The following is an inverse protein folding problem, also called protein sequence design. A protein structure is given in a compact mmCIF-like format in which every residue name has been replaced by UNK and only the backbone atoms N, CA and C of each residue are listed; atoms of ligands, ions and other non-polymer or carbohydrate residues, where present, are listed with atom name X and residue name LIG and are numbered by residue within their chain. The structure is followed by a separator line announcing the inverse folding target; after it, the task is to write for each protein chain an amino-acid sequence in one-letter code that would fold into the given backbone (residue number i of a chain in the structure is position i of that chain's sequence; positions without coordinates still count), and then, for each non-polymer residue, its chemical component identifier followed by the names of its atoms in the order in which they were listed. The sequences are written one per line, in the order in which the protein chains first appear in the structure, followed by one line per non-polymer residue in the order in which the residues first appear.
data_IF_549454047789
#
_entry.id   IF_549454047789
#
_cell.length_a   1.000
_cell.length_b   1.000
_cell.length_c   1.000
_cell.angle_alpha   90.00
_cell.angle_beta   90.00
_cell.angle_gamma   90.00
#
_symmetry.space_group_name_H-M   'P 1'
#
loop_
_entity.id
_entity.type
_entity.pdbx_description
1 polymer ?
#
# COMPACT_ATOMS: atom_id res chain seq x y z
N UNK A 1 -5.65 38.54 23.00
CA UNK A 1 -6.06 37.62 21.83
C UNK A 1 -5.57 38.13 20.47
N UNK A 2 -6.70 39.22 20.59
CA UNK A 2 -6.54 40.04 19.12
C UNK A 2 -4.92 40.02 18.47
N UNK A 3 -4.17 40.75 19.20
CA UNK A 3 -2.90 40.88 18.97
C UNK A 3 -2.42 39.47 18.72
N UNK A 4 -2.41 38.25 19.13
CA UNK A 4 -2.31 37.34 18.84
C UNK A 4 -2.35 36.71 17.49
N UNK A 5 -3.80 36.30 16.87
CA UNK A 5 -4.30 36.55 15.73
C UNK A 5 -3.65 37.42 14.59
N UNK A 6 -3.60 38.72 15.16
CA UNK A 6 -3.27 39.51 14.02
C UNK A 6 -1.22 39.27 14.17
N UNK A 7 -0.46 39.03 15.28
CA UNK A 7 1.03 38.64 14.63
C UNK A 7 0.81 36.97 13.68
N UNK A 8 -0.17 35.83 14.20
CA UNK A 8 -0.35 34.75 13.25
C UNK A 8 -0.21 35.05 11.99
N UNK A 9 -1.06 35.73 11.33
CA UNK A 9 -1.48 36.57 10.05
C UNK A 9 -0.37 36.85 9.39
N UNK A 10 0.44 37.90 9.97
CA UNK A 10 1.35 38.31 9.67
C UNK A 10 2.36 37.46 9.35
N UNK A 11 2.61 36.76 10.38
CA UNK A 11 3.64 36.10 9.90
C UNK A 11 3.49 34.89 9.34
N UNK A 12 2.03 34.62 8.95
CA UNK A 12 1.68 33.67 7.44
C UNK A 12 1.51 33.96 6.38
N UNK A 13 1.32 35.95 6.23
CA UNK A 13 1.62 36.18 5.07
C UNK A 13 3.08 36.43 4.53
N UNK A 14 3.47 36.69 5.73
CA UNK A 14 5.38 36.98 5.59
C UNK A 14 5.86 35.58 4.69
N UNK A 15 5.73 34.80 5.63
CA UNK A 15 6.15 33.35 4.97
C UNK A 15 5.47 32.84 3.84
N UNK A 16 4.27 33.20 3.58
CA UNK A 16 3.49 33.01 1.87
C UNK A 16 4.64 33.82 1.52
N UNK A 17 4.87 34.94 1.08
CA UNK A 17 5.45 35.93 0.60
C UNK A 17 6.99 35.35 0.29
N UNK A 18 7.69 34.92 1.12
CA UNK A 18 8.98 34.44 0.68
C UNK A 18 9.78 32.96 0.32
N UNK A 19 8.28 32.29 0.04
CA UNK A 19 8.23 30.94 -0.32
C UNK A 19 8.08 30.49 -1.34
N UNK A 20 8.32 29.59 -2.45
CA UNK A 20 8.19 29.32 -3.17
C UNK A 20 8.51 28.18 -3.59
N UNK A 21 7.32 27.03 -3.73
CA UNK A 21 7.64 25.89 -4.56
C UNK A 21 7.48 24.79 -3.25
N UNK A 22 8.61 24.35 -3.34
CA UNK A 22 8.95 22.70 -1.73
C UNK A 22 9.02 24.14 -0.61
N UNK A 23 9.60 24.81 -0.24
CA UNK A 23 9.70 25.93 0.82
C UNK A 23 8.91 26.02 1.51
N UNK A 24 7.12 26.11 0.32
CA UNK A 24 6.37 26.83 0.66
C UNK A 24 5.55 25.60 1.60
N UNK A 25 5.11 24.64 1.24
CA UNK A 25 4.91 23.71 1.76
C UNK A 25 5.38 22.98 2.95
N UNK A 26 6.81 23.30 3.22
CA UNK A 26 7.41 23.52 4.45
C UNK A 26 6.87 24.63 5.46
N UNK A 27 6.61 25.97 5.08
CA UNK A 27 6.29 27.04 5.72
C UNK A 27 5.07 26.44 6.41
N UNK A 28 3.91 26.00 5.39
CA UNK A 28 2.66 25.51 5.90
C UNK A 28 2.82 24.39 6.92
N UNK A 29 3.63 23.56 6.86
CA UNK A 29 3.73 22.61 8.22
C UNK A 29 4.01 23.18 9.01
N UNK A 30 5.47 23.92 9.18
CA UNK A 30 5.68 24.74 10.30
C UNK A 30 4.63 25.83 10.98
N UNK A 31 4.03 26.39 10.50
CA UNK A 31 3.51 27.21 10.47
C UNK A 31 2.20 26.53 11.59
N UNK A 32 1.46 25.22 10.90
CA UNK A 32 0.33 24.38 11.11
C UNK A 32 0.88 23.91 12.55
N UNK A 33 2.47 23.59 13.07
CA UNK A 33 3.07 23.10 13.58
C UNK A 33 3.00 23.91 15.01
N UNK A 34 3.21 25.09 14.59
CA UNK A 34 3.78 26.47 15.78
C UNK A 34 2.36 26.76 16.32
N UNK A 35 1.32 26.67 15.47
CA UNK A 35 -0.08 27.53 15.88
C UNK A 35 -0.96 26.09 17.20
N UNK A 36 -0.24 25.02 16.44
CA UNK A 36 -0.80 23.95 17.61
C UNK A 36 -0.48 23.23 18.53
N UNK A 37 0.84 23.88 18.57
CA UNK A 37 1.76 23.98 19.86
C UNK A 37 1.35 24.97 20.91
N UNK A 38 0.91 25.86 20.17
CA UNK A 38 0.82 27.67 20.84
C UNK A 38 -0.66 27.29 21.69
N UNK A 39 -1.62 26.59 20.26
CA UNK A 39 -2.91 26.37 20.78
C UNK A 39 -3.13 25.10 22.23
N UNK A 40 -1.78 24.60 21.91
CA UNK A 40 -1.80 23.41 23.35
C UNK A 40 -1.56 24.34 24.20
N UNK A 41 -0.61 25.00 24.78
CA UNK A 41 -0.12 26.05 25.91
C UNK A 41 -1.04 26.58 26.23
N UNK A 42 -1.91 27.82 25.19
CA UNK A 42 -2.93 28.32 26.17
C UNK A 42 -4.24 28.19 26.04
N UNK A 43 -4.54 26.68 25.94
CA UNK A 43 -5.51 25.74 26.00
C UNK A 43 -6.96 26.45 25.56
N UNK A 44 -7.03 27.40 24.56
CA UNK A 44 -7.90 28.19 24.25
C UNK A 44 -8.55 27.21 23.58
N UNK A 45 -9.71 27.05 22.98
CA UNK A 45 -10.58 25.99 21.92
C UNK A 45 -10.55 26.78 20.49
N UNK A 46 -10.81 28.12 20.56
CA UNK A 46 -10.90 28.44 19.24
C UNK A 46 -9.25 28.58 18.39
N UNK A 47 -8.08 28.62 19.32
CA UNK A 47 -6.77 28.38 18.31
C UNK A 47 -6.86 26.62 17.94
N UNK A 48 -7.31 25.93 19.32
CA UNK A 48 -7.53 24.36 18.78
C UNK A 48 -8.38 24.30 16.83
N UNK A 49 -9.40 24.94 16.79
CA UNK A 49 -9.83 24.82 15.79
C UNK A 49 -9.43 25.42 14.65
N UNK A 50 -8.70 26.75 14.40
CA UNK A 50 -8.55 27.09 14.05
C UNK A 50 -6.22 26.48 13.57
N UNK A 51 -6.05 25.83 14.17
CA UNK A 51 -4.82 24.96 14.27
C UNK A 51 -5.26 23.83 13.40
N UNK A 52 -6.51 22.90 13.59
CA UNK A 52 -7.02 21.99 12.96
C UNK A 52 -7.25 22.85 11.63
N UNK A 53 -8.05 23.39 11.01
CA UNK A 53 -8.15 24.11 10.06
C UNK A 53 -7.13 24.04 8.96
N UNK A 54 -5.79 24.77 9.44
CA UNK A 54 -4.36 25.12 9.02
C UNK A 54 -3.78 23.44 9.14
N UNK A 55 -3.78 22.76 9.75
CA UNK A 55 -3.23 21.20 9.44
C UNK A 55 -4.24 20.44 8.43
N UNK A 56 -5.52 20.24 8.15
CA UNK A 56 -5.78 19.83 6.84
C UNK A 56 -5.83 20.74 5.69
N UNK A 57 -5.53 21.83 5.75
CA UNK A 57 -4.54 22.65 4.48
C UNK A 57 -3.37 22.76 4.03
N UNK A 58 -2.57 22.38 5.25
CA UNK A 58 -1.35 22.08 4.99
C UNK A 58 -0.91 20.67 4.09
N UNK A 59 -1.38 19.53 5.06
CA UNK A 59 -1.46 18.06 4.82
C UNK A 59 -2.11 18.03 3.33
N UNK A 60 -3.37 18.50 2.72
CA UNK A 60 -3.93 18.59 1.76
C UNK A 60 -2.91 19.29 0.56
N UNK A 61 -2.65 20.15 1.01
CA UNK A 61 -1.18 20.70 0.23
C UNK A 61 0.31 19.84 -0.34
N UNK A 62 0.23 19.09 1.14
CA UNK A 62 1.09 17.96 0.95
C UNK A 62 1.42 16.63 0.12
N UNK A 63 0.05 16.57 0.18
CA UNK A 63 -0.42 15.77 -0.84
C UNK A 63 -0.65 15.23 -2.11
N UNK A 64 -1.29 17.29 -2.64
CA UNK A 64 -2.00 16.78 -3.97
C UNK A 64 -0.70 17.62 -4.83
N UNK A 65 -0.35 18.64 -3.76
CA UNK A 65 0.22 19.81 -4.59
C UNK A 65 1.71 19.79 -4.59
N UNK A 66 2.24 18.86 -4.19
CA UNK A 66 4.11 18.55 -4.08
C UNK A 66 4.19 17.61 -4.84
N UNK A 67 4.23 18.84 -6.53
CA UNK A 67 5.00 17.57 -7.53
C UNK A 67 7.02 18.15 -7.50
N UNK A 68 7.27 17.22 -6.71
CA UNK A 68 8.74 16.76 -6.46
C UNK A 68 9.61 15.82 -7.62
N UNK A 69 9.34 16.34 -8.60
CA UNK A 69 9.88 15.35 -10.26
C UNK A 69 10.95 14.56 -9.27
N UNK A 70 11.10 13.61 -9.31
CA UNK A 70 11.63 12.64 -8.28
C UNK A 70 12.93 12.12 -9.60
N UNK A 71 14.44 12.53 -9.49
CA UNK A 71 15.65 12.24 -9.87
C UNK A 71 16.40 11.36 -8.79
N UNK A 72 16.22 9.98 -8.73
CA UNK A 72 16.85 9.06 -8.18
C UNK A 72 17.37 9.94 -6.41
N UNK A 73 16.92 9.69 -5.78
CA UNK A 73 17.60 9.48 -4.30
C UNK A 73 17.03 8.21 -3.67
N UNK A 74 17.46 8.14 -2.36
CA UNK A 74 17.70 6.81 -1.28
C UNK A 74 16.25 7.11 -0.83
N UNK A 75 15.86 5.51 -0.98
CA UNK A 75 14.29 5.26 0.12
C UNK A 75 14.90 5.76 1.29
N UNK A 76 13.51 6.38 1.99
CA UNK A 76 13.74 7.24 3.14
C UNK A 76 14.58 8.00 3.56
N UNK A 77 14.82 8.91 2.47
CA UNK A 77 16.25 9.67 2.54
C UNK A 77 15.97 11.08 1.39
N UNK A 78 14.89 11.07 1.45
CA UNK A 78 14.20 12.27 0.38
C UNK A 78 13.71 13.26 1.33
N UNK A 79 13.74 14.73 0.61
CA UNK A 79 12.82 15.85 1.39
C UNK A 79 11.77 15.59 1.03
N UNK A 80 11.34 14.85 0.61
CA UNK A 80 9.45 14.94 0.31
C UNK A 80 8.93 13.72 1.44
N UNK A 81 9.69 12.52 1.79
CA UNK A 81 10.18 11.76 3.32
C UNK A 81 9.81 12.99 4.58
N UNK A 82 10.97 13.68 4.71
CA UNK A 82 11.13 14.39 5.92
C UNK A 82 10.11 15.34 5.97
N UNK A 83 9.48 15.88 4.96
CA UNK A 83 8.19 16.76 5.20
C UNK A 83 7.11 15.66 5.96
N UNK A 84 6.59 14.79 5.11
CA UNK A 84 5.84 13.46 6.04
C UNK A 84 6.31 13.49 7.67
N UNK A 85 7.21 13.25 7.85
CA UNK A 85 7.58 12.92 9.01
C UNK A 85 7.57 14.06 10.01
N UNK A 86 8.25 15.14 9.71
CA UNK A 86 7.98 16.43 10.36
C UNK A 86 6.47 16.81 10.34
N UNK A 87 5.45 16.76 9.32
CA UNK A 87 4.48 16.88 10.05
C UNK A 87 3.81 16.14 10.63
N UNK A 88 4.14 14.80 10.63
CA UNK A 88 3.64 13.62 12.12
C UNK A 88 4.48 13.93 13.11
N UNK A 89 5.34 14.21 13.46
CA UNK A 89 6.08 14.89 14.38
C UNK A 89 5.29 16.07 15.43
N UNK A 90 4.74 17.11 14.80
CA UNK A 90 4.44 18.20 15.49
C UNK A 90 2.72 17.74 15.32
N UNK A 91 2.48 16.36 14.79
CA UNK A 91 0.87 16.13 14.99
C UNK A 91 1.17 15.08 16.24
N UNK A 92 1.95 14.68 16.20
CA UNK A 92 2.55 13.54 17.91
C UNK A 92 2.82 14.95 19.04
N UNK A 93 3.40 15.50 18.88
CA UNK A 93 3.74 16.75 20.13
C UNK A 93 2.76 17.21 20.36
N UNK A 94 2.16 17.80 19.59
CA UNK A 94 0.51 18.42 20.14
C UNK A 94 -0.18 17.62 20.66
N UNK A 95 -0.43 16.38 20.28
CA UNK A 95 -0.98 15.68 21.06
C UNK A 95 -0.45 15.02 22.01
N UNK A 96 0.89 15.00 22.62
CA UNK A 96 1.44 14.66 23.74
C UNK A 96 1.27 15.99 24.82
N UNK A 97 0.93 16.87 24.49
CA UNK A 97 1.14 17.99 25.64
C UNK A 97 -0.75 18.48 25.95
N UNK A 98 -1.82 17.28 24.76
CA UNK A 98 -3.18 17.83 24.84
C UNK A 98 -3.67 16.59 25.64
N UNK A 99 -3.06 15.51 25.51
CA UNK A 99 -3.52 13.99 26.46
C UNK A 99 -4.21 14.34 27.34
N UNK A 100 -3.76 15.25 28.72
CA UNK A 100 -3.95 15.33 29.63
C UNK A 100 -5.64 15.88 29.91
N UNK A 101 -6.20 16.25 29.24
CA UNK A 101 -6.76 17.48 29.40
C UNK A 101 -8.24 16.75 28.73
N UNK A 102 -9.14 17.63 28.94
CA UNK A 102 -10.77 16.93 29.24
C UNK A 102 -11.31 16.70 27.56
N UNK A 103 -11.11 17.55 26.62
CA UNK A 103 -11.34 17.32 25.32
C UNK A 103 -10.93 15.91 24.39
N UNK A 104 -11.28 15.03 25.04
CA UNK A 104 -11.20 13.71 24.49
C UNK A 104 -11.05 12.66 23.41
N UNK A 105 -11.72 13.77 22.57
CA UNK A 105 -12.21 13.55 20.91
C UNK A 105 -11.21 13.97 20.13
N UNK A 106 -11.41 15.16 20.54
CA UNK A 106 -10.38 16.60 19.93
C UNK A 106 -8.77 16.11 19.41
N UNK A 107 -8.52 15.54 20.76
CA UNK A 107 -7.03 15.33 21.07
C UNK A 107 -6.53 14.25 20.00
N UNK A 108 -7.36 12.99 20.08
CA UNK A 108 -7.23 11.93 19.15
C UNK A 108 -7.17 12.22 17.65
N UNK A 109 -7.69 13.29 17.37
CA UNK A 109 -7.77 13.68 16.01
C UNK A 109 -6.44 13.90 15.14
N UNK A 110 -5.42 14.56 16.50
CA UNK A 110 -4.15 14.94 15.97
C UNK A 110 -3.33 13.49 15.73
N UNK A 111 -3.15 12.42 16.78
CA UNK A 111 -2.41 11.34 16.54
C UNK A 111 -3.13 10.42 16.04
N UNK A 112 -4.08 10.25 15.10
CA UNK A 112 -4.51 9.02 14.08
C UNK A 112 -4.13 10.71 12.67
N UNK A 113 -4.17 11.39 12.66
CA UNK A 113 -3.73 12.53 11.40
C UNK A 113 -2.45 12.55 11.33
N UNK A 114 -1.46 12.30 12.57
CA UNK A 114 0.06 12.09 12.47
C UNK A 114 0.67 10.49 12.12
N UNK A 115 -0.51 9.75 12.42
CA UNK A 115 -0.26 8.42 11.93
C UNK A 115 -0.17 7.76 10.71
N UNK A 116 -1.24 8.84 10.36
CA UNK A 116 -1.80 8.18 8.74
C UNK A 116 -1.00 9.10 7.69
N UNK A 117 -0.61 10.37 8.15
CA UNK A 117 0.76 11.23 7.64
C UNK A 117 1.92 10.19 6.92
N UNK A 118 2.48 9.69 8.43
CA UNK A 118 3.46 9.18 8.01
C UNK A 118 3.39 7.51 7.48
N UNK A 119 2.50 7.12 7.50
CA UNK A 119 2.33 5.65 6.60
C UNK A 119 2.10 5.91 5.25
N UNK A 120 1.13 7.48 5.13
CA UNK A 120 1.26 7.25 3.51
C UNK A 120 2.31 8.54 3.32
N UNK A 121 3.80 9.03 4.01
CA UNK A 121 5.11 9.17 3.27
C UNK A 121 5.08 8.01 2.97
N UNK A 122 5.67 7.35 3.82
CA UNK A 122 6.59 6.14 3.29
C UNK A 122 5.78 5.01 2.30
N UNK A 123 4.62 5.00 2.20
CA UNK A 123 4.34 4.24 0.94
C UNK A 123 4.32 4.98 -0.75
N UNK A 124 4.11 6.79 -0.21
CA UNK A 124 4.21 7.20 -1.34
C UNK A 124 5.83 7.14 -1.73
N UNK A 125 6.95 7.03 -0.85
CA UNK A 125 8.36 7.04 -1.12
C UNK A 125 8.45 5.71 -1.68
N UNK A 126 8.03 4.79 -0.93
CA UNK A 126 7.73 3.21 -2.05
C UNK A 126 7.82 3.47 -3.56
N UNK A 127 6.64 3.75 -3.48
CA UNK A 127 5.98 4.07 -5.03
C UNK A 127 6.82 4.70 -6.13
N UNK A 128 7.71 5.74 -5.71
CA UNK A 128 8.78 6.48 -6.17
C UNK A 128 10.11 5.55 -6.60
N UNK A 129 10.38 5.19 -5.34
CA UNK A 129 11.63 4.48 -5.16
C UNK A 129 11.57 2.78 -5.99
N UNK A 130 10.84 2.37 -6.30
CA UNK A 130 10.95 1.05 -6.56
C UNK A 130 10.15 1.03 -8.05
N UNK A 131 10.34 1.57 -8.97
CA UNK A 131 10.39 1.42 -10.90
C UNK A 131 9.31 0.33 -11.14
N UNK A 132 9.27 -0.96 -10.70
CA UNK A 132 9.06 -2.39 -10.88
C UNK A 132 7.55 -2.43 -10.14
N UNK A 133 6.48 -2.14 -11.13
CA UNK A 133 5.88 -3.13 -10.82
C UNK A 133 5.38 -3.84 -10.09
N UNK A 134 5.48 -5.03 -10.47
CA UNK A 134 5.27 -6.03 -9.51
C UNK A 134 6.41 -6.42 -8.14
N UNK A 135 7.41 -5.45 -7.56
CA UNK A 135 8.26 -5.52 -6.42
C UNK A 135 7.65 -4.29 -5.60
N UNK A 136 6.88 -3.13 -6.32
CA UNK A 136 6.35 -1.89 -5.71
C UNK A 136 4.80 -2.55 -5.05
N UNK A 137 4.05 -3.19 -5.07
CA UNK A 137 3.07 -3.89 -4.93
C UNK A 137 3.43 -5.05 -4.19
N UNK A 138 4.45 -5.59 -3.55
CA UNK A 138 5.00 -6.07 -2.86
C UNK A 138 5.62 -5.18 -1.48
N UNK A 139 6.23 -4.01 -1.48
CA UNK A 139 6.95 -3.12 -1.31
C UNK A 139 5.75 -2.44 -0.87
N UNK A 140 4.53 -2.51 -0.96
CA UNK A 140 3.65 -1.89 -0.30
C UNK A 140 2.60 -2.75 1.04
N UNK A 141 3.02 -4.17 0.68
CA UNK A 141 2.63 -5.18 1.93
C UNK A 141 3.54 -5.27 2.73
N UNK A 142 4.92 -5.34 2.47
CA UNK A 142 5.99 -5.09 3.52
C UNK A 142 5.86 -3.65 4.79
N UNK A 143 5.39 -2.93 4.03
CA UNK A 143 5.47 -1.48 4.55
C UNK A 143 4.23 -1.68 5.62
N UNK A 144 3.14 -1.80 5.34
CA UNK A 144 1.99 -1.98 5.72
C UNK A 144 2.17 -3.33 7.07
N UNK A 145 3.04 -4.39 6.78
CA UNK A 145 3.77 -5.10 7.95
C UNK A 145 4.17 -4.60 8.80
N UNK A 146 5.34 -3.97 8.24
CA UNK A 146 6.10 -3.23 9.01
C UNK A 146 5.77 -2.21 10.04
N UNK A 147 4.41 -1.25 9.90
CA UNK A 147 3.89 -0.34 10.84
C UNK A 147 2.76 -1.25 11.50
N UNK A 148 2.27 -2.59 11.07
CA UNK A 148 1.26 -3.22 11.61
C UNK A 148 2.03 -3.64 12.79
N UNK A 149 3.26 -4.05 13.14
CA UNK A 149 3.62 -5.14 13.81
C UNK A 149 4.58 -3.70 14.61
N UNK A 150 5.36 -2.93 14.30
CA UNK A 150 5.80 -1.27 15.32
C UNK A 150 4.64 -1.14 16.44
N UNK A 151 3.90 -0.83 15.60
CA UNK A 151 2.55 0.04 16.04
C UNK A 151 1.77 -0.79 17.45
N UNK A 152 1.35 -2.65 17.03
CA UNK A 152 1.33 -3.58 18.11
C UNK A 152 1.98 -3.51 19.01
N UNK A 153 3.44 -3.83 18.84
CA UNK A 153 5.02 -3.91 19.70
C UNK A 153 4.40 -2.71 20.53
N UNK A 154 4.57 -1.37 20.14
CA UNK A 154 4.95 0.05 20.44
C UNK A 154 3.42 -0.12 22.33
N UNK A 155 2.25 -0.30 21.03
CA UNK A 155 1.11 -0.19 21.64
C UNK A 155 1.13 -0.98 22.79
N UNK A 156 1.44 -2.27 22.93
CA UNK A 156 1.14 -3.13 24.08
C UNK A 156 2.09 -2.72 24.80
N UNK A 157 3.61 -2.83 24.35
CA UNK A 157 4.46 -2.50 25.42
C UNK A 157 4.40 -1.11 26.11
N UNK A 158 3.79 -0.36 25.50
CA UNK A 158 3.20 1.15 26.29
C UNK A 158 2.14 1.25 27.25
N UNK A 159 1.00 0.11 26.90
CA UNK A 159 -0.54 0.36 26.95
C UNK A 159 -0.74 1.32 25.92
N UNK A 160 0.20 2.14 24.86
CA UNK A 160 -0.91 3.00 24.01
C UNK A 160 -2.01 2.61 22.95
N UNK A 161 -3.09 3.35 23.55
CA UNK A 161 -4.67 2.81 23.22
C UNK A 161 -4.49 2.59 21.71
N UNK A 162 -4.27 4.30 21.27
CA UNK A 162 -4.33 4.37 19.73
C UNK A 162 -3.48 3.90 19.17
N UNK A 163 -2.22 3.79 19.27
CA UNK A 163 -1.42 2.73 18.57
C UNK A 163 -1.69 1.32 18.26
N UNK A 164 -2.45 0.77 19.52
CA UNK A 164 -2.95 -0.92 19.58
C UNK A 164 -4.37 -0.76 18.44
N UNK A 165 -5.08 0.50 18.47
CA UNK A 165 -6.31 0.43 17.18
C UNK A 165 -5.77 0.95 15.93
N UNK A 166 -4.75 1.54 15.88
CA UNK A 166 -4.00 1.72 14.13
C UNK A 166 -3.45 0.59 13.82
N UNK A 167 -2.68 -0.20 14.34
CA UNK A 167 -1.86 -1.51 14.77
C UNK A 167 -2.91 -2.41 13.61
N UNK A 168 -4.00 -2.74 14.58
CA UNK A 168 -5.23 -3.17 14.27
C UNK A 168 -6.16 -3.15 12.81
N UNK A 169 -6.30 -1.91 12.53
CA UNK A 169 -6.69 -1.11 11.50
C UNK A 169 -5.61 -1.22 10.06
N UNK A 170 -4.64 -1.59 10.75
CA UNK A 170 -3.35 -1.90 9.26
C UNK A 170 -3.13 -3.34 8.86
N UNK A 171 -3.13 -4.19 10.05
CA UNK A 171 -3.31 -5.28 9.56
C UNK A 171 -4.51 -5.71 9.08
N UNK A 172 -6.07 -5.00 9.42
CA UNK A 172 -6.87 -5.80 8.71
C UNK A 172 -6.92 -4.79 7.38
N UNK A 173 -6.24 -4.17 6.93
CA UNK A 173 -6.18 -3.64 6.05
C UNK A 173 -5.09 -4.32 4.81
N UNK A 174 -4.48 -4.93 5.38
CA UNK A 174 -2.98 -5.82 5.01
C UNK A 174 -3.35 -7.04 4.66
N UNK A 175 -4.50 -7.56 5.52
CA UNK A 175 -5.00 -8.69 5.42
C UNK A 175 -5.95 -9.38 4.23
N UNK A 176 -7.17 -7.85 4.13
CA UNK A 176 -7.79 -7.47 3.16
C UNK A 176 -7.35 -7.29 2.16
N UNK A 177 -6.05 -6.57 1.82
CA UNK A 177 -5.36 -6.21 0.21
C UNK A 177 -5.26 -7.88 0.13
N UNK A 178 -4.33 -8.37 0.97
CA UNK A 178 -3.97 -10.02 0.38
C UNK A 178 -5.03 -11.22 0.06
N UNK A 179 -6.16 -10.96 0.42
CA UNK A 179 -7.60 -11.43 0.62
C UNK A 179 -7.67 -11.08 -1.37
N UNK A 180 -8.02 -9.68 -1.16
CA UNK A 180 -8.59 -9.56 -2.27
C UNK A 180 -7.80 -9.20 -3.65
N UNK A 181 -6.88 -8.77 -3.41
CA UNK A 181 -5.72 -8.55 -4.52
C UNK A 181 -4.79 -9.67 -4.58
N UNK A 182 -3.91 -10.20 -3.59
CA UNK A 182 -2.70 -10.82 -3.77
C UNK A 182 -3.51 -12.26 -4.29
N UNK A 183 -4.74 -12.79 -3.48
CA UNK A 183 -4.75 -13.66 -3.54
C UNK A 183 -5.51 -14.31 -5.54
N UNK A 184 -5.91 -13.33 -5.99
CA UNK A 184 -6.70 -13.07 -6.59
C UNK A 184 -6.05 -13.00 -7.79
N UNK A 185 -4.77 -12.55 -8.03
CA UNK A 185 -3.94 -12.34 -9.34
C UNK A 185 -3.07 -13.94 -9.36
N UNK A 186 -3.07 -14.91 -8.63
CA UNK A 186 -2.47 -16.05 -8.14
C UNK A 186 -4.09 -16.96 -9.35
N UNK A 187 -2.95 -17.91 -9.64
CA UNK A 187 -3.92 -19.13 -10.13
C UNK A 187 -4.59 -20.13 -9.67
N UNK A 188 -5.34 -20.86 -10.54
CA UNK A 188 -6.85 -21.22 -9.77
C UNK A 188 -6.51 -22.60 -8.80
N UNK A 189 -5.53 -23.09 -8.76
CA UNK A 189 -5.25 -23.80 -7.58
C UNK A 189 -4.03 -23.49 -6.57
N UNK A 190 -3.13 -22.35 -6.89
CA UNK A 190 -2.23 -21.58 -5.78
C UNK A 190 -3.35 -20.57 -4.76
N UNK A 191 -4.82 -20.14 -5.38
CA UNK A 191 -5.42 -19.57 -4.91
C UNK A 191 -6.62 -20.43 -3.89
N UNK A 192 -6.90 -21.66 -3.99
CA UNK A 192 -7.41 -22.62 -3.36
C UNK A 192 -6.60 -22.93 -2.01
N UNK A 193 -5.48 -23.17 -2.52
CA UNK A 193 -4.13 -23.43 -1.60
C UNK A 193 -4.46 -22.22 -0.09
N UNK A 194 -4.21 -20.71 -0.82
CA UNK A 194 -3.65 -19.33 -0.53
C UNK A 194 -5.43 -19.33 0.65
N UNK A 195 -6.20 -19.64 -0.06
CA UNK A 195 -7.42 -19.44 1.05
C UNK A 195 -7.66 -20.12 1.75
N UNK A 196 -7.83 -21.52 1.53
CA UNK A 196 -7.96 -22.73 2.96
C UNK A 196 -6.61 -22.29 4.01
N UNK A 197 -5.39 -22.07 3.74
CA UNK A 197 -4.16 -21.57 4.32
C UNK A 197 -4.68 -20.26 5.32
N UNK A 198 -5.65 -20.09 4.80
CA UNK A 198 -5.83 -18.46 5.25
C UNK A 198 -6.82 -18.64 6.56
N UNK A 199 -8.02 -19.42 5.87
CA UNK A 199 -9.16 -19.80 6.60
C UNK A 199 -8.50 -20.77 7.87
N UNK A 200 -7.44 -21.49 7.76
CA UNK A 200 -7.26 -22.60 8.90
C UNK A 200 -6.29 -21.24 9.48
N UNK A 201 -5.44 -20.47 9.00
CA UNK A 201 -4.76 -19.43 10.27
C UNK A 201 -5.96 -18.64 10.98
N UNK A 202 -7.23 -17.84 10.41
CA UNK A 202 -8.07 -17.72 11.36
C UNK A 202 -8.84 -18.35 12.56
N UNK A 203 -9.01 -19.59 12.17
CA UNK A 203 -9.26 -20.12 13.11
C UNK A 203 -8.66 -21.17 14.14
N UNK A 204 -7.25 -20.86 13.73
CA UNK A 204 -6.15 -21.10 14.93
C UNK A 204 -5.67 -19.58 15.51
N UNK A 205 -6.01 -18.57 15.24
CA UNK A 205 -5.73 -17.59 16.12
C UNK A 205 -7.15 -17.77 16.84
N UNK A 206 -8.14 -17.44 16.77
CA UNK A 206 -9.24 -17.32 16.91
C UNK A 206 -9.42 -18.74 18.07
N UNK A 207 -8.87 -19.65 18.35
CA UNK A 207 -8.54 -20.91 19.21
C UNK A 207 -7.79 -20.30 19.91
N UNK A 208 -6.78 -19.32 19.76
CA UNK A 208 -5.60 -19.26 20.71
C UNK A 208 -6.14 -17.51 21.34
N UNK A 209 -7.31 -16.84 20.51
CA UNK A 209 -7.53 -16.25 21.45
C UNK A 209 -8.34 -16.42 22.72
N UNK A 210 -9.10 -17.32 21.96
CA UNK A 210 -10.45 -18.23 22.98
C UNK A 210 -9.38 -18.55 24.44
N UNK A 211 -8.67 -19.01 24.31
CA UNK A 211 -7.51 -20.01 25.19
C UNK A 211 -6.85 -19.16 25.84
N UNK A 212 -6.04 -17.89 25.53
CA UNK A 212 -5.68 -17.03 26.15
C UNK A 212 -6.53 -15.70 26.49
N UNK A 213 -7.69 -15.70 26.32
CA UNK A 213 -8.87 -14.24 26.71
C UNK A 213 -8.82 -13.82 28.18
N UNK A 214 -8.77 -14.41 28.84
CA UNK A 214 -8.80 -14.31 30.08
C UNK A 214 -7.21 -13.99 30.68
N UNK A 215 -5.92 -14.34 30.68
CA UNK A 215 -5.12 -13.63 30.57
C UNK A 215 -4.93 -12.20 29.79
N UNK A 216 -5.21 -12.25 28.41
CA UNK A 216 -4.94 -10.94 27.73
C UNK A 216 -5.86 -10.35 28.81
N UNK A 217 -6.79 -10.38 29.03
CA UNK A 217 -7.94 -9.14 29.70
C UNK A 217 -7.48 -8.81 31.04
N UNK A 218 -6.61 -9.79 31.94
CA UNK A 218 -6.21 -9.47 33.18
C UNK A 218 -4.44 -9.34 33.09
N UNK A 219 -3.89 -8.97 32.09
CA UNK A 219 -2.46 -9.05 32.58
C UNK A 219 -2.11 -7.70 31.43
N UNK A 220 -1.61 -6.36 32.12
CA UNK A 220 -1.42 -5.44 31.54
C UNK A 220 0.00 -5.57 31.14
N UNK A 221 0.90 -6.18 31.43
CA UNK A 221 2.27 -6.34 30.86
C UNK A 221 2.35 -7.26 30.11
N UNK A 222 2.56 -7.20 28.78
CA UNK A 222 2.26 -8.33 27.66
C UNK A 222 3.92 -8.87 27.35
N UNK A 223 4.17 -9.78 27.89
CA UNK A 223 5.29 -10.16 27.44
C UNK A 223 5.26 -11.79 26.36
N UNK A 224 4.04 -12.74 26.50
CA UNK A 224 3.42 -13.42 25.89
C UNK A 224 3.25 -13.29 24.58
N UNK A 225 2.25 -11.78 24.28
CA UNK A 225 1.40 -11.48 23.24
C UNK A 225 2.80 -10.25 22.34
N UNK A 226 3.75 -9.70 23.09
CA UNK A 226 4.48 -9.13 22.23
C UNK A 226 5.54 -10.47 21.73
N UNK A 227 5.75 -11.66 22.30
CA UNK A 227 6.51 -13.01 21.86
C UNK A 227 5.67 -13.47 20.40
N UNK A 228 4.82 -13.47 20.92
CA UNK A 228 3.69 -13.85 19.50
C UNK A 228 3.83 -13.00 18.40
N UNK A 229 3.92 -11.89 18.34
CA UNK A 229 3.89 -10.84 17.58
C UNK A 229 5.17 -10.58 16.81
N UNK A 230 6.37 -10.94 17.95
CA UNK A 230 7.69 -10.53 17.27
C UNK A 230 7.81 -12.46 16.69
N UNK A 231 7.74 -13.47 17.26
CA UNK A 231 7.95 -14.81 16.21
C UNK A 231 7.09 -14.46 15.08
N UNK A 232 5.57 -13.86 14.89
CA UNK A 232 5.15 -13.85 13.47
C UNK A 232 5.69 -12.58 12.65
N UNK A 233 6.30 -11.86 13.28
CA UNK A 233 6.60 -10.99 12.30
C UNK A 233 8.28 -11.47 11.94
N UNK A 234 9.54 -12.27 12.58
CA UNK A 234 10.17 -12.41 12.40
C UNK A 234 10.19 -14.07 11.14
N UNK A 235 8.79 -14.45 11.31
CA UNK A 235 8.53 -15.46 9.99
C UNK A 235 7.96 -14.66 9.04
N UNK A 236 8.12 -13.87 8.57
CA UNK A 236 8.01 -12.78 7.55
C UNK A 236 9.32 -12.45 6.97
N UNK A 237 10.28 -11.88 7.84
CA UNK A 237 11.39 -11.62 7.45
C UNK A 237 12.80 -12.93 7.50
N UNK A 238 12.68 -13.68 8.01
CA UNK A 238 13.16 -15.09 8.01
C UNK A 238 13.27 -16.35 7.03
N UNK A 239 12.30 -15.91 5.76
CA UNK A 239 11.92 -16.42 4.41
C UNK A 239 12.66 -15.93 3.69
N UNK A 240 13.46 -16.23 3.02
CA UNK A 240 14.19 -15.88 2.11
C UNK A 240 13.37 -15.79 0.61
N UNK A 241 12.28 -14.51 0.51
CA UNK A 241 11.85 -14.61 -0.42
C UNK A 241 12.56 -14.23 -1.79
N UNK A 242 13.34 -15.56 -2.15
CA UNK A 242 13.34 -15.71 -3.59
C UNK A 242 12.30 -15.79 -4.76
N UNK A 243 12.18 -14.93 -5.78
CA UNK A 243 11.39 -15.32 -6.68
C UNK A 243 11.10 -16.49 -6.76
N UNK A 244 10.55 -17.43 -7.05
CA UNK A 244 11.01 -18.61 -7.80
C UNK A 244 11.57 -18.50 -8.99
N UNK A 245 12.32 -19.01 -8.93
CA UNK A 245 13.65 -19.11 -10.11
C UNK A 245 12.67 -20.10 -10.48
N UNK A 246 11.91 -19.82 -11.52
CA UNK A 246 11.20 -20.87 -12.79
C UNK A 246 12.08 -21.28 -13.27
N UNK A 247 12.49 -22.84 -13.35
CA UNK A 247 13.72 -23.85 -13.46
C UNK A 247 13.48 -23.58 -15.44
N UNK A 248 14.20 -22.56 -15.79
CA UNK A 248 14.10 -22.80 -16.90
C UNK A 248 14.93 -23.64 -17.93
N UNK A 249 15.76 -24.64 -17.07
CA UNK A 249 15.55 -26.02 -17.81
C UNK A 249 14.31 -27.11 -18.26
N UNK A 250 13.11 -26.21 -18.05
CA UNK A 250 12.43 -26.54 -19.21
C UNK A 250 11.69 -25.65 -20.31
N UNK A 251 12.73 -25.00 -20.84
CA UNK A 251 11.50 -24.51 -22.35
C UNK A 251 11.48 -26.05 -22.83
N UNK A 252 10.03 -26.42 -22.50
CA UNK A 252 9.52 -27.45 -23.39
C UNK A 252 7.98 -26.82 -23.65
N UNK A 253 7.76 -26.54 -24.81
CA UNK A 253 6.86 -26.04 -25.66
C UNK A 253 5.56 -26.15 -25.07
N UNK A 254 4.53 -24.99 -24.18
CA UNK A 254 3.83 -24.99 -24.29
C UNK A 254 2.81 -24.92 -25.27
N UNK A 255 1.83 -26.25 -25.23
CA UNK A 255 1.14 -27.37 -26.19
C UNK A 255 1.67 -27.15 -27.67
N UNK A 256 1.56 -28.18 -27.90
CA UNK A 256 1.13 -28.43 -29.28
C UNK A 256 -0.07 -28.43 -29.43
N UNK A 257 -0.31 -27.74 -30.34
CA UNK A 257 -1.76 -27.30 -30.97
C UNK A 257 -2.04 -27.61 -31.54
N UNK A 258 -3.03 -29.14 -31.94
CA UNK A 258 -3.60 -29.45 -33.32
C UNK A 258 -4.23 -28.00 -33.89
N UNK A 259 -3.79 -27.87 -35.16
CA UNK A 259 -4.63 -27.26 -36.15
C UNK A 259 -5.28 -28.10 -36.03
N UNK A 260 -6.78 -27.24 -35.99
CA UNK A 260 -8.00 -27.75 -36.94
C UNK A 260 -7.60 -27.86 -38.34
N UNK A 261 -7.96 -29.12 -39.38
CA UNK A 261 -7.73 -29.15 -40.33
C UNK A 261 -8.98 -28.13 -40.68
N UNK A 262 -8.52 -27.50 -41.55
CA UNK A 262 -9.15 -26.54 -42.37
C UNK A 262 -9.85 -26.83 -43.52
N UNK A 263 -11.11 -27.27 -43.27
CA UNK A 263 -12.04 -27.70 -44.06
C UNK A 263 -12.05 -26.12 -45.25
N UNK A 264 -11.87 -26.74 -46.43
CA UNK A 264 -11.18 -25.75 -48.03
C UNK A 264 -11.73 -24.58 -47.90
N UNK A 265 -10.89 -23.45 -48.38
CA UNK A 265 -11.52 -22.35 -48.52
C UNK A 265 -12.48 -22.24 -49.72
N UNK A 266 -13.73 -21.85 -49.52
CA UNK A 266 -14.73 -21.59 -50.76
C UNK A 266 -14.10 -20.25 -50.75
N UNK A 267 -13.81 -20.04 -52.03
CA UNK A 267 -13.55 -18.92 -52.72
C UNK A 267 -13.21 -17.70 -52.60
N UNK A 268 -11.46 -17.21 -52.80
CA UNK A 268 -12.07 -15.73 -53.83
C UNK A 268 -10.40 -15.68 -53.87
N UNK A 269 -9.78 -15.71 -55.18
CA UNK A 269 -8.92 -14.62 -55.96
C UNK A 269 -7.51 -14.34 -55.92
N UNK A 270 -6.48 -14.59 -56.46
CA UNK A 270 -5.42 -13.72 -56.75
C UNK A 270 -5.11 -12.79 -55.85
N UNK A 271 -4.19 -13.01 -54.45
CA UNK A 271 -3.80 -12.34 -54.06
C UNK A 271 -3.26 -13.21 -52.68
N UNK A 272 -1.90 -13.44 -52.34
CA UNK A 272 -1.26 -13.69 -51.23
C UNK A 272 -2.49 -14.97 -50.21
N UNK A 273 -2.15 -16.16 -50.33
CA UNK A 273 -2.91 -16.92 -49.42
C UNK A 273 -2.36 -17.25 -48.16
N UNK A 274 -2.74 -15.80 -47.41
CA UNK A 274 -2.52 -15.50 -45.67
C UNK A 274 -3.71 -16.49 -45.21
N UNK A 275 -2.84 -18.02 -44.30
CA UNK A 275 -3.51 -18.38 -43.43
C UNK A 275 -3.46 -17.65 -42.30
N UNK A 276 -4.59 -17.41 -41.57
CA UNK A 276 -4.63 -17.01 -40.19
C UNK A 276 -5.29 -17.83 -39.50
N UNK A 277 -3.95 -18.24 -38.81
CA UNK A 277 -4.66 -19.54 -37.45
C UNK A 277 -5.31 -18.61 -36.39
N UNK A 278 -6.60 -18.97 -35.58
CA UNK A 278 -6.72 -18.09 -34.39
C UNK A 278 -6.43 -19.40 -33.54
N UNK A 279 -5.36 -19.12 -32.25
CA UNK A 279 -5.06 -19.31 -31.27
C UNK A 279 -5.94 -19.20 -29.58
N UNK A 280 -6.21 -19.59 -28.87
CA UNK A 280 -7.15 -19.49 -27.78
C UNK A 280 -5.47 -19.81 -26.72
N UNK A 281 -5.13 -19.04 -26.26
CA UNK A 281 -3.58 -18.85 -25.58
C UNK A 281 -4.72 -19.12 -23.86
N UNK A 282 -3.86 -19.78 -23.06
CA UNK A 282 -4.48 -20.13 -21.57
C UNK A 282 -4.49 -18.82 -21.02
N UNK A 283 -5.14 -18.07 -20.12
CA UNK A 283 -5.15 -16.84 -19.17
C UNK A 283 -3.74 -17.21 -18.43
N UNK A 284 -3.12 -18.12 -18.01
CA UNK A 284 -2.21 -18.17 -17.09
C UNK A 284 -0.70 -17.99 -18.05
N UNK A 285 -0.51 -18.25 -19.21
CA UNK A 285 0.62 -17.66 -19.96
C UNK A 285 -0.14 -16.36 -19.88
N UNK A 286 -1.10 -15.54 -20.66
CA UNK A 286 -1.46 -14.63 -21.09
C UNK A 286 -0.49 -13.43 -19.43
N UNK A 287 -1.20 -14.27 -18.39
CA UNK A 287 -0.89 -13.04 -17.09
C UNK A 287 0.95 -13.10 -16.61
N UNK A 288 1.53 -14.16 -16.90
CA UNK A 288 3.01 -13.97 -16.22
C UNK A 288 3.72 -13.92 -17.81
N UNK A 289 3.48 -13.72 -18.56
CA UNK A 289 4.17 -13.74 -19.68
C UNK A 289 4.12 -12.03 -20.58
N UNK A 290 4.96 -11.33 -20.83
CA UNK A 290 4.75 -10.20 -21.81
C UNK A 290 4.54 -10.68 -23.41
N UNK A 291 4.34 -9.34 -23.85
CA UNK A 291 3.89 -9.77 -25.37
C UNK A 291 5.64 -9.90 -25.97
N UNK A 292 6.46 -9.74 -25.67
CA UNK A 292 7.55 -10.10 -26.27
C UNK A 292 8.59 -11.28 -25.59
N UNK A 293 7.73 -11.79 -24.45
CA UNK A 293 8.69 -13.12 -24.09
C UNK A 293 7.88 -14.86 -25.13
N UNK A 294 6.51 -14.29 -25.58
CA UNK A 294 5.37 -15.30 -26.67
C UNK A 294 6.28 -15.26 -27.68
N UNK A 295 6.57 -16.55 -28.24
CA UNK A 295 7.34 -17.09 -29.55
C UNK A 295 5.99 -18.26 -29.78
N UNK A 296 5.58 -18.15 -31.04
CA UNK A 296 5.01 -19.16 -31.82
C UNK A 296 6.03 -19.64 -32.51
N UNK A 297 5.71 -21.04 -32.44
CA UNK A 297 7.39 -21.61 -33.43
C UNK A 297 6.05 -22.89 -34.41
N UNK A 298 6.39 -23.18 -35.30
CA UNK A 298 5.37 -24.13 -36.08
C UNK A 298 6.52 -24.28 -37.34
N UNK A 299 6.75 -25.85 -37.16
CA UNK A 299 7.98 -26.65 -38.60
C UNK A 299 9.40 -26.22 -38.15
N UNK A 300 9.89 -25.63 -36.57
CA UNK A 300 11.14 -25.15 -36.24
C UNK A 300 11.24 -23.98 -36.75
N UNK A 301 10.30 -22.58 -37.50
CA UNK A 301 10.33 -21.84 -36.86
C UNK A 301 9.85 -20.60 -36.64
N UNK A 302 9.81 -19.62 -36.51
CA UNK A 302 9.30 -18.26 -35.51
C UNK A 302 8.38 -17.69 -36.46
N UNK A 303 6.92 -17.79 -36.06
CA UNK A 303 5.92 -17.11 -36.37
C UNK A 303 5.25 -16.32 -36.08
N UNK A 304 5.03 -14.91 -36.90
CA UNK A 304 4.50 -13.52 -35.93
C UNK A 304 3.42 -14.11 -35.53
N UNK A 305 3.30 -13.60 -34.93
CA UNK A 305 1.43 -13.29 -34.44
C UNK A 305 1.36 -11.97 -33.54
N UNK A 306 0.02 -11.73 -33.67
CA UNK A 306 -0.71 -10.59 -33.11
C UNK A 306 -1.58 -10.99 -31.96
N UNK A 307 -1.62 -10.57 -31.04
CA UNK A 307 -2.34 -10.62 -29.66
C UNK A 307 -3.87 -9.82 -29.62
N UNK A 308 -4.50 -10.67 -29.29
CA UNK A 308 -5.58 -9.38 -29.01
C UNK A 308 -6.64 -9.68 -27.47
N UNK A 309 -6.59 -9.44 -26.93
CA UNK A 309 -7.58 -9.60 -25.34
C UNK A 309 -9.02 -9.75 -25.76
N UNK A 310 -9.66 -10.61 -25.44
CA UNK A 310 -10.88 -10.85 -26.36
C UNK A 310 -12.04 -10.88 -24.87
N UNK A 311 -12.00 -9.42 -24.69
CA UNK A 311 -13.02 -9.37 -23.40
C UNK A 311 -14.54 -9.25 -24.00
N UNK A 312 -14.96 -10.45 -23.31
CA UNK A 312 -16.26 -10.94 -23.86
C UNK A 312 -17.08 -11.10 -25.14
N UNK A 313 -17.33 -12.71 -25.33
CA UNK A 313 -18.22 -12.78 -26.48
C UNK A 313 -18.56 -14.54 -25.53
N UNK A 314 -19.38 -14.31 -24.68
CA UNK A 314 -20.20 -15.72 -24.29
C UNK A 314 -21.41 -15.68 -24.90
N UNK A 315 -21.54 -15.74 -26.37
CA UNK A 315 -23.16 -15.59 -27.00
C UNK A 315 -22.46 -16.51 -28.40
N UNK A 316 -23.56 -17.28 -28.63
CA UNK A 316 -23.77 -18.27 -29.69
C UNK A 316 -23.38 -18.88 -30.40
N UNK A 317 -22.92 -20.43 -29.85
CA UNK A 317 -23.37 -21.25 -30.67
C UNK A 317 -22.22 -22.01 -31.51
N UNK A 318 -20.87 -22.55 -30.67
CA UNK A 318 -20.80 -24.05 -31.60
C UNK A 318 -21.34 -25.54 -30.93
N UNK A 319 -22.50 -25.59 -31.78
CA UNK A 319 -23.35 -26.81 -32.34
C UNK A 319 -22.97 -27.09 -33.63
N UNK A 320 -22.01 -27.78 -34.15
CA UNK A 320 -21.72 -28.40 -35.28
C UNK A 320 -20.17 -28.80 -35.61
#
# INVERSE_FOLDING_TARGET
MIHLYLLLGFTFAALLNFSEGNWLTFAWIIFAGVISLLSSKFENTHLRYVSAGFWILALFKLYFFNPMDDVNRLFLLNERFALYVLSSLFLFGTYYIQKNKDSFWFHRGFIYMGIFTFILGTLIDAYHTVHNEHYRNLGYSYVLAFYAAVFLFIGFKYSFRSLRIAGFIITAVLVGKFYFYDIWTMSKIVRIIAGFTLGTGFILVSLFYQKFKDKIINYQNTSGLLLLFLAIFASFFASPLNAEKIDTKGYRYYKEIQIPKLSNPTGSEEGEKLFYGRIKLDEDIVRHSGINDRRIVYNDRTVPFISRNVIGAYEEGEKK
#
